data_IF_241714810899
#
_entry.id   IF_241714810899
#
_cell.length_a   1.000
_cell.length_b   1.000
_cell.length_c   1.000
_cell.angle_alpha   90.00
_cell.angle_beta   90.00
_cell.angle_gamma   90.00
#
_symmetry.space_group_name_H-M   'P 1'
#
loop_
_entity.id
_entity.type
_entity.pdbx_description
1 polymer ?
#
# COMPACT_ATOMS: atom_id res chain seq x y z
N UNK A 1 -19.50 -6.13 34.00
CA UNK A 1 -18.55 -5.06 34.24
C UNK A 1 -18.42 -5.11 32.62
N UNK A 2 -18.65 -3.95 31.72
CA UNK A 2 -18.24 -3.22 30.63
C UNK A 2 -18.01 -4.21 28.86
N UNK A 3 -18.98 -4.55 28.45
CA UNK A 3 -18.91 -5.06 26.90
C UNK A 3 -18.74 -3.62 26.15
N UNK A 4 -17.30 -3.28 25.66
CA UNK A 4 -16.92 -2.56 25.32
C UNK A 4 -16.75 -2.60 23.49
N UNK A 5 -18.03 -2.49 23.14
CA UNK A 5 -18.36 -2.39 21.82
C UNK A 5 -17.23 -1.17 21.14
N UNK A 6 -16.48 -1.22 20.61
CA UNK A 6 -15.63 0.04 19.87
C UNK A 6 -16.50 -0.13 18.22
N UNK A 7 -17.47 0.84 17.62
CA UNK A 7 -17.42 1.05 16.52
C UNK A 7 -16.22 1.75 16.18
N UNK A 8 -15.91 0.82 15.38
CA UNK A 8 -14.62 1.87 14.32
C UNK A 8 -16.00 2.25 13.47
N UNK A 9 -14.91 3.53 13.63
CA UNK A 9 -15.44 5.06 12.77
C UNK A 9 -15.35 4.35 11.49
N UNK A 10 -16.28 4.10 10.18
CA UNK A 10 -16.38 4.15 8.99
C UNK A 10 -15.94 5.26 8.52
N UNK A 11 -15.01 5.48 7.39
CA UNK A 11 -14.67 6.64 7.38
C UNK A 11 -15.31 6.65 5.50
N UNK A 12 -15.79 8.11 5.33
CA UNK A 12 -16.21 8.21 4.07
C UNK A 12 -15.44 8.75 3.30
N UNK A 13 -15.25 7.48 2.36
CA UNK A 13 -13.96 7.80 1.31
C UNK A 13 -14.50 8.62 0.27
N UNK A 14 -13.95 9.72 -0.06
CA UNK A 14 -14.50 10.84 -1.46
C UNK A 14 -14.65 9.98 -2.39
N UNK A 15 -15.97 10.25 -2.82
CA UNK A 15 -16.57 9.48 -4.14
C UNK A 15 -16.17 10.44 -4.76
N UNK A 16 -14.70 10.24 -5.69
CA UNK A 16 -14.40 10.65 -7.14
C UNK A 16 -13.82 9.76 -7.98
N UNK A 17 -14.12 9.48 -8.92
CA UNK A 17 -14.00 8.42 -9.93
C UNK A 17 -12.81 8.31 -10.50
N UNK A 18 -11.92 7.17 -10.05
CA UNK A 18 -10.98 6.47 -11.80
C UNK A 18 -11.13 5.33 -11.06
N UNK A 19 -11.99 4.13 -10.95
CA UNK A 19 -11.34 2.96 -10.23
C UNK A 19 -10.99 2.23 -9.12
N UNK A 20 -11.68 1.45 -9.21
CA UNK A 20 -11.47 0.86 -7.87
C UNK A 20 -10.90 0.60 -6.63
N UNK A 21 -10.26 1.67 -6.19
CA UNK A 21 -9.43 1.59 -4.87
C UNK A 21 -9.63 2.47 -3.44
N UNK A 22 -9.63 1.78 -2.50
CA UNK A 22 -10.56 2.15 -1.26
C UNK A 22 -9.22 2.52 -0.39
N UNK A 23 -9.24 3.14 0.29
CA UNK A 23 -8.54 3.78 1.11
C UNK A 23 -8.27 3.05 2.84
N UNK A 24 -7.71 2.48 3.27
CA UNK A 24 -7.44 1.30 4.40
C UNK A 24 -6.35 1.37 5.28
N UNK A 25 -6.41 2.09 6.61
CA UNK A 25 -5.49 2.65 7.54
C UNK A 25 -4.03 3.73 6.54
N UNK A 26 -4.89 4.53 5.94
CA UNK A 26 -3.79 5.23 5.27
C UNK A 26 -3.48 4.76 4.13
N UNK A 27 -3.43 3.36 3.40
CA UNK A 27 -2.88 3.40 1.96
C UNK A 27 -4.17 2.76 1.27
N UNK A 28 -3.97 2.89 0.12
CA UNK A 28 -4.99 2.85 -1.11
C UNK A 28 -4.86 1.66 -1.53
N UNK A 29 -5.62 0.81 -2.03
CA UNK A 29 -5.91 -0.78 -2.62
C UNK A 29 -7.09 -0.57 -3.62
N UNK A 30 -6.57 -1.47 -4.21
CA UNK A 30 -7.20 -1.83 -5.57
C UNK A 30 -7.69 -4.04 -5.38
N UNK A 31 -9.02 -4.25 -5.34
CA UNK A 31 -9.42 -5.51 -5.11
C UNK A 31 -9.45 -6.29 -6.38
N UNK A 32 -9.21 -7.61 -6.75
CA UNK A 32 -9.04 -8.47 -7.59
C UNK A 32 -9.67 -10.29 -7.06
N UNK A 33 -10.86 -10.63 -7.00
CA UNK A 33 -10.78 -11.77 -6.14
C UNK A 33 -10.43 -11.74 -4.34
N UNK A 34 -9.83 -12.74 -4.35
CA UNK A 34 -9.63 -12.66 -2.86
C UNK A 34 -8.05 -11.94 -2.53
N UNK A 35 -7.85 -10.97 -3.05
CA UNK A 35 -6.14 -10.16 -3.37
C UNK A 35 -7.01 -9.04 -3.46
N UNK A 36 -5.39 -7.89 -2.61
CA UNK A 36 -5.72 -6.74 -2.68
C UNK A 36 -4.29 -6.11 -3.24
N UNK A 37 -4.08 -4.94 -4.07
CA UNK A 37 -2.90 -4.42 -4.43
C UNK A 37 -2.75 -3.11 -4.16
N UNK A 38 -1.47 -2.86 -3.62
CA UNK A 38 -1.13 -1.16 -3.10
C UNK A 38 -1.45 -0.26 -4.34
N UNK A 39 -1.90 0.48 -4.13
CA UNK A 39 -1.49 1.67 -4.82
C UNK A 39 -1.86 3.30 -4.57
N UNK A 40 -0.77 3.94 -5.75
CA UNK A 40 -1.06 5.16 -5.75
C UNK A 40 -2.29 5.47 -4.68
N UNK A 41 -1.98 6.92 -3.87
CA UNK A 41 -2.93 8.00 -3.29
C UNK A 41 -3.57 8.44 -4.60
N UNK A 42 -2.80 8.91 -5.84
CA UNK A 42 -2.82 10.23 -6.62
C UNK A 42 -2.37 11.62 -6.47
N UNK A 43 -1.68 11.55 -5.32
CA UNK A 43 -1.06 12.91 -4.64
C UNK A 43 0.36 12.81 -3.93
N UNK A 44 0.83 11.25 -4.39
CA UNK A 44 2.42 11.10 -3.57
C UNK A 44 2.53 11.56 -2.09
N UNK A 45 1.19 11.80 -1.58
CA UNK A 45 1.22 12.25 -0.20
C UNK A 45 2.06 10.77 1.04
N UNK A 46 2.30 10.00 0.83
CA UNK A 46 2.67 8.79 1.36
C UNK A 46 4.11 9.64 2.19
N UNK A 47 4.07 9.49 3.60
CA UNK A 47 5.36 10.46 4.24
C UNK A 47 5.54 9.32 5.44
N UNK A 48 6.84 8.92 6.44
CA UNK A 48 6.60 8.50 7.41
C UNK A 48 7.31 7.14 7.02
N UNK A 49 6.78 6.39 8.17
CA UNK A 49 7.05 4.92 7.78
C UNK A 49 5.30 4.68 7.43
N UNK A 50 6.17 3.72 6.80
CA UNK A 50 4.18 2.94 5.80
C UNK A 50 4.41 1.54 5.98
N UNK A 51 3.50 0.83 6.61
CA UNK A 51 3.19 -0.45 7.36
C UNK A 51 2.72 -1.49 6.49
N UNK A 52 2.52 -1.66 5.45
CA UNK A 52 1.57 -2.85 4.58
C UNK A 52 1.18 -4.12 5.43
N UNK A 53 0.10 -4.18 5.37
CA UNK A 53 -0.63 -5.54 6.19
C UNK A 53 -0.47 -6.66 5.53
N UNK A 54 -0.41 -8.05 6.19
CA UNK A 54 -0.51 -8.93 5.03
C UNK A 54 -1.87 -9.09 4.58
N UNK A 55 -2.66 -8.32 5.29
CA UNK A 55 -4.55 -8.77 4.74
C UNK A 55 -5.13 -7.90 5.06
N UNK A 56 -6.43 -7.23 4.35
CA UNK A 56 -7.32 -6.24 5.06
C UNK A 56 -8.31 -6.42 4.69
N UNK A 57 -9.30 -5.84 5.70
CA UNK A 57 -10.87 -5.79 5.51
C UNK A 57 -11.84 -5.26 5.08
N UNK A 58 -12.31 -5.70 3.91
CA UNK A 58 -13.15 -4.10 3.10
C UNK A 58 -14.47 -4.86 2.36
N UNK A 59 -15.10 -3.90 3.46
CA UNK A 59 -17.23 -4.45 2.94
C UNK A 59 -17.59 -6.10 3.28
N UNK A 60 -16.72 -6.18 4.26
CA UNK A 60 -16.45 -7.51 5.48
C UNK A 60 -16.27 -8.79 4.69
N UNK A 61 -15.40 -8.45 3.68
CA UNK A 61 -14.46 -9.26 3.08
C UNK A 61 -12.99 -9.67 3.75
N UNK A 62 -12.46 -10.35 3.60
CA UNK A 62 -10.68 -10.10 3.87
C UNK A 62 -9.86 -10.65 2.69
N UNK A 63 -8.96 -9.65 2.20
CA UNK A 63 -8.32 -9.76 1.00
C UNK A 63 -6.74 -9.77 1.52
N UNK A 64 -5.70 -10.84 0.79
CA UNK A 64 -4.59 -11.00 0.89
C UNK A 64 -4.10 -9.17 0.12
N UNK A 65 -3.30 -9.06 0.77
CA UNK A 65 -1.73 -8.56 0.32
C UNK A 65 -1.46 -9.02 -0.46
N UNK A 66 -0.94 -9.22 -2.04
CA UNK A 66 -0.34 -9.83 -2.77
C UNK A 66 0.77 -9.16 -3.33
N UNK A 67 0.36 -7.92 -3.90
CA UNK A 67 1.67 -7.20 -4.58
C UNK A 67 1.16 -5.32 -4.61
N UNK A 68 1.64 -5.16 -4.94
CA UNK A 68 2.70 -3.22 -4.70
C UNK A 68 2.33 -2.82 -6.17
N UNK A 69 1.49 -2.56 -6.54
CA UNK A 69 1.27 -1.84 -7.83
C UNK A 69 1.94 -0.74 -8.41
N UNK A 70 1.58 -0.27 -9.85
CA UNK A 70 2.35 0.57 -10.88
C UNK A 70 1.93 1.93 -9.91
N UNK A 71 3.53 2.33 -10.02
CA UNK A 71 3.40 3.41 -9.03
C UNK A 71 2.94 4.41 -8.09
N UNK A 72 2.63 2.89 -7.13
CA UNK A 72 2.22 2.89 -5.87
C UNK A 72 2.51 3.93 -4.40
N UNK A 73 3.83 4.46 -4.47
CA UNK A 73 4.47 4.96 -3.74
C UNK A 73 5.57 6.38 -4.81
N UNK A 74 5.16 6.46 -6.14
CA UNK A 74 5.74 7.09 -6.94
C UNK A 74 5.84 8.98 -6.38
N UNK A 75 7.09 9.19 -6.20
CA UNK A 75 7.41 10.73 -5.82
C UNK A 75 7.18 10.90 -4.37
N UNK A 76 6.94 9.82 -3.47
CA UNK A 76 6.55 10.16 -2.19
C UNK A 76 7.89 10.72 -1.62
N UNK A 77 8.78 11.93 -1.50
CA UNK A 77 9.42 12.81 -1.00
C UNK A 77 9.29 12.31 0.53
N UNK A 78 8.16 12.16 1.38
CA UNK A 78 8.44 12.47 2.68
C UNK A 78 8.47 11.27 3.43
N UNK A 79 8.54 9.94 2.31
CA UNK A 79 8.45 8.51 2.98
C UNK A 79 9.90 8.42 3.34
N UNK A 80 9.88 7.76 4.45
CA UNK A 80 11.20 6.93 4.82
C UNK A 80 11.90 6.03 5.08
N UNK A 81 10.26 5.28 5.14
CA UNK A 81 10.56 3.71 5.12
C UNK A 81 9.20 2.31 4.96
N UNK A 82 9.41 1.70 4.52
CA UNK A 82 8.32 0.73 4.18
C UNK A 82 8.75 -0.48 4.22
N UNK A 83 7.58 -1.53 5.19
CA UNK A 83 7.63 -2.44 5.41
C UNK A 83 7.00 -3.91 4.82
N UNK A 84 7.41 -4.51 4.32
CA UNK A 84 6.88 -5.24 2.85
C UNK A 84 6.11 -6.53 3.63
N UNK A 85 4.92 -7.36 3.94
CA UNK A 85 4.74 -8.66 4.82
C UNK A 85 4.65 -9.63 3.04
N UNK A 86 4.87 -10.44 4.32
CA UNK A 86 5.02 -12.35 3.39
C UNK A 86 4.70 -12.49 2.15
N UNK A 87 3.27 -12.03 2.54
CA UNK A 87 2.12 -11.83 1.43
C UNK A 87 2.40 -11.91 0.57
N UNK A 88 3.16 -10.31 -0.09
CA UNK A 88 3.52 -9.98 -1.29
C UNK A 88 4.33 -10.64 -2.00
N UNK A 89 4.36 -11.11 -3.47
CA UNK A 89 4.76 -12.15 -3.73
C UNK A 89 5.51 -10.80 -5.16
N UNK A 90 5.06 -10.01 -5.75
CA UNK A 90 5.20 -8.64 -6.73
C UNK A 90 5.30 -7.49 -6.59
N UNK A 91 6.70 -6.67 -6.66
CA UNK A 91 6.72 -5.28 -6.78
C UNK A 91 6.92 -4.58 -7.97
N UNK A 92 5.77 -3.88 -8.44
CA UNK A 92 5.74 -3.54 -10.17
C UNK A 92 6.14 -2.01 -10.42
N UNK A 93 6.25 -2.01 -11.43
CA UNK A 93 7.14 -0.70 -12.18
C UNK A 93 6.93 0.85 -11.27
N UNK A 94 8.16 1.83 -11.51
CA UNK A 94 7.97 3.04 -11.06
C UNK A 94 7.81 2.77 -9.39
N UNK A 95 7.31 2.10 -8.30
CA UNK A 95 6.53 2.01 -7.49
C UNK A 95 7.48 2.97 -6.40
N UNK A 96 8.80 3.03 -5.87
CA UNK A 96 9.25 3.70 -5.11
C UNK A 96 10.14 4.67 -5.79
N UNK A 97 9.86 5.02 -7.58
CA UNK A 97 10.63 6.07 -8.32
C UNK A 97 10.34 7.46 -8.09
N UNK A 98 11.84 8.17 -7.39
CA UNK A 98 12.18 9.54 -6.88
C UNK A 98 11.32 9.65 -5.53
N UNK A 99 11.23 8.70 -4.92
CA UNK A 99 11.12 8.96 -3.25
C UNK A 99 12.44 9.28 -2.27
N UNK A 100 12.58 11.02 -2.60
CA UNK A 100 14.32 11.13 -2.39
C UNK A 100 14.38 10.84 -0.63
N UNK A 101 13.26 10.55 -0.18
CA UNK A 101 13.65 9.93 1.29
C UNK A 101 13.44 9.19 2.00
N UNK A 102 13.47 8.39 0.88
CA UNK A 102 13.40 6.82 1.31
C UNK A 102 14.82 6.08 1.81
N UNK A 103 14.75 5.86 3.27
CA UNK A 103 16.01 5.25 3.46
C UNK A 103 16.06 3.26 3.72
N UNK A 104 15.20 3.16 3.97
CA UNK A 104 14.77 1.37 3.99
C UNK A 104 13.47 0.83 3.59
N UNK A 105 13.96 -0.14 2.75
CA UNK A 105 12.59 -1.09 2.63
C UNK A 105 12.74 -2.44 2.90
N UNK A 106 12.37 -3.29 3.65
CA UNK A 106 12.48 -4.71 3.99
C UNK A 106 11.50 -5.33 3.08
N UNK A 107 12.02 -6.16 2.47
CA UNK A 107 11.49 -6.99 1.23
C UNK A 107 11.82 -8.15 1.74
N UNK A 108 10.85 -8.69 1.69
CA UNK A 108 10.39 -10.67 2.23
C UNK A 108 10.83 -11.26 1.36
N UNK A 109 11.58 -12.81 1.72
CA UNK A 109 11.59 -13.88 0.54
C UNK A 109 10.79 -14.11 -0.72
N UNK A 110 9.52 -14.08 0.09
CA UNK A 110 8.47 -14.18 -0.90
C UNK A 110 8.49 -13.15 -2.27
N UNK A 111 8.89 -12.23 -1.71
CA UNK A 111 8.80 -11.38 -3.10
C UNK A 111 9.51 -12.33 -4.51
N UNK A 112 8.92 -12.32 -5.36
CA UNK A 112 9.68 -13.49 -6.48
C UNK A 112 9.42 -12.37 -7.68
N UNK A 113 9.04 -10.97 -7.71
CA UNK A 113 9.20 -9.76 -8.47
C UNK A 113 9.47 -8.89 -8.26
N UNK A 114 10.72 -7.84 -8.78
CA UNK A 114 10.73 -7.00 -8.99
C UNK A 114 10.83 -6.17 -10.16
N UNK A 115 10.73 -5.08 -10.22
CA UNK A 115 10.75 -4.17 -11.84
C UNK A 115 12.39 -3.46 -11.65
N UNK A 116 13.21 -3.71 -12.80
CA UNK A 116 13.98 -2.79 -12.93
C UNK A 116 13.97 -1.04 -12.50
N UNK A 117 13.14 -0.47 -12.54
CA UNK A 117 12.85 0.86 -12.13
C UNK A 117 12.38 1.26 -10.66
N UNK A 118 11.76 -0.23 -9.96
CA UNK A 118 10.88 0.52 -9.08
C UNK A 118 11.90 1.06 -7.97
N UNK A 119 13.22 1.51 -7.89
CA UNK A 119 13.55 2.21 -7.11
C UNK A 119 14.49 3.54 -7.93
N UNK A 120 14.17 3.51 -8.95
CA UNK A 120 14.78 4.73 -10.05
C UNK A 120 14.59 6.08 -9.15
N UNK A 121 16.10 6.94 -9.01
CA UNK A 121 15.81 8.25 -7.94
C UNK A 121 15.26 8.36 -6.78
N UNK A 122 16.09 6.69 -6.34
CA UNK A 122 16.02 6.87 -4.80
C UNK A 122 17.60 7.37 -4.35
N UNK A 123 17.43 8.62 -3.84
CA UNK A 123 19.05 8.39 -3.59
C UNK A 123 19.48 8.79 -1.90
#
# INVERSE_FOLDING_TARGET
MKRNLLFTLMALLPIVANAYNAKIDGIYYNFSGENATVTSDGTNSYTGEVVIPESVIYNGGVYRVTSIGYRAFYGCSGLTSVTIPNSVTEIGDMVFNGCSSLTSVTIPESVTSISGSAFYGCI
#
